data_IF_894148562282
#
_entry.id   IF_894148562282
#
_cell.length_a   1.000
_cell.length_b   1.000
_cell.length_c   1.000
_cell.angle_alpha   90.00
_cell.angle_beta   90.00
_cell.angle_gamma   90.00
#
_symmetry.space_group_name_H-M   'P 1'
#
loop_
_entity.id
_entity.type
_entity.pdbx_description
1 polymer ?
#
# COMPACT_ATOMS: atom_id res chain seq x y z
N UNK A 1 -4.66 -15.61 2.56
CA UNK A 1 -3.77 -15.32 1.69
C UNK A 1 -3.08 -16.63 1.29
N UNK A 2 -2.97 -16.22 -0.45
CA UNK A 2 -2.60 -18.01 -1.16
C UNK A 2 -1.33 -17.56 -1.73
N UNK A 3 -0.49 -18.33 -1.17
CA UNK A 3 1.38 -17.81 -1.19
C UNK A 3 1.70 -19.10 -2.77
N UNK A 4 0.83 -19.40 -3.27
CA UNK A 4 0.83 -20.78 -4.46
C UNK A 4 1.63 -19.94 -5.91
N UNK A 5 1.74 -18.21 -5.87
CA UNK A 5 2.27 -17.90 -7.12
C UNK A 5 3.87 -17.42 -7.33
N UNK A 6 4.46 -18.14 -8.12
CA UNK A 6 5.85 -18.67 -8.58
C UNK A 6 6.53 -17.31 -8.61
N UNK A 7 5.74 -16.12 -9.32
CA UNK A 7 6.58 -15.28 -9.33
C UNK A 7 6.46 -13.74 -8.36
N UNK A 8 5.48 -14.41 -7.63
CA UNK A 8 5.94 -13.55 -6.06
C UNK A 8 6.12 -14.09 -5.09
N UNK A 9 6.32 -15.44 -4.79
CA UNK A 9 6.93 -16.27 -4.11
C UNK A 9 8.25 -17.27 -4.41
N UNK A 10 9.46 -16.43 -3.76
CA UNK A 10 10.68 -17.07 -4.75
C UNK A 10 11.34 -18.27 -4.40
N UNK A 11 11.05 -18.05 -2.77
CA UNK A 11 11.98 -19.42 -1.85
C UNK A 11 10.10 -19.73 -0.69
N UNK A 12 10.31 -20.97 -0.45
CA UNK A 12 9.18 -21.16 0.45
C UNK A 12 9.18 -20.59 1.71
N UNK A 13 9.71 -19.78 2.14
CA UNK A 13 10.04 -18.87 3.26
C UNK A 13 10.87 -17.60 3.01
N UNK A 14 10.36 -16.67 3.46
CA UNK A 14 9.41 -15.73 4.38
C UNK A 14 9.31 -14.20 4.26
N UNK A 15 8.51 -14.07 3.79
CA UNK A 15 7.89 -12.40 4.25
C UNK A 15 6.86 -11.99 2.74
N UNK A 16 6.12 -11.35 3.31
CA UNK A 16 5.27 -10.79 1.94
C UNK A 16 6.44 -9.96 1.22
N UNK A 17 6.20 -10.21 0.02
CA UNK A 17 6.48 -9.47 -1.39
C UNK A 17 6.55 -8.07 -1.41
N UNK A 18 7.54 -6.87 -1.64
CA UNK A 18 7.30 -5.78 -1.39
C UNK A 18 6.48 -5.20 -2.39
N UNK A 19 5.79 -6.15 -4.07
CA UNK A 19 4.99 -5.24 -4.74
C UNK A 19 3.56 -5.76 -3.66
N UNK A 20 3.33 -6.45 -3.13
CA UNK A 20 2.12 -6.34 -2.54
C UNK A 20 1.86 -5.65 -1.41
N UNK A 21 2.71 -5.02 -0.91
CA UNK A 21 2.53 -3.90 0.21
C UNK A 21 2.45 -2.95 -0.64
N UNK A 22 2.97 -2.52 -2.11
CA UNK A 22 2.68 -1.36 -2.96
C UNK A 22 1.17 -1.88 -3.49
N UNK A 23 1.07 -2.93 -3.71
CA UNK A 23 -0.82 -2.52 -3.75
C UNK A 23 -1.99 -2.85 -2.91
N UNK A 24 -1.10 -3.19 -1.37
CA UNK A 24 -2.28 -2.33 -0.08
C UNK A 24 -2.41 -1.00 0.12
N UNK A 25 -0.86 -0.47 -0.26
CA UNK A 25 -0.82 1.39 0.18
C UNK A 25 -1.85 1.68 -1.52
N UNK A 26 -1.68 1.05 -2.61
CA UNK A 26 -2.71 1.71 -3.70
C UNK A 26 -4.33 1.52 -3.32
N UNK A 27 -4.66 0.04 -2.55
CA UNK A 27 -5.95 -0.21 -2.29
C UNK A 27 -6.36 0.26 -0.98
N UNK A 28 -5.62 1.17 -0.13
CA UNK A 28 -6.05 1.66 1.54
C UNK A 28 -6.04 2.94 0.58
N UNK A 29 -4.89 3.66 0.40
CA UNK A 29 -5.54 5.13 -0.24
C UNK A 29 -6.47 5.52 -1.53
N UNK A 30 -6.96 4.35 -2.32
CA UNK A 30 -8.27 4.41 -2.96
C UNK A 30 -9.26 4.45 -2.28
N UNK A 31 -9.46 3.72 -1.09
CA UNK A 31 -10.33 3.63 0.11
C UNK A 31 -10.54 4.67 0.91
N UNK A 32 -9.88 5.68 0.82
CA UNK A 32 -9.94 7.18 1.98
C UNK A 32 -9.72 8.21 0.74
N UNK A 33 -9.58 7.76 0.02
CA UNK A 33 -9.94 9.02 -1.25
C UNK A 33 -11.20 9.11 -2.08
N UNK A 34 -11.63 10.62 -1.48
CA UNK A 34 -13.63 10.52 -1.74
C UNK A 34 -13.13 11.41 -3.34
N UNK A 35 -14.11 10.58 -4.29
CA UNK A 35 -14.63 10.91 -5.32
C UNK A 35 -15.61 9.87 -6.63
N UNK A 36 -16.29 10.16 -7.44
CA UNK A 36 -17.10 9.75 -8.17
C UNK A 36 -15.93 8.51 -9.03
N UNK A 37 -15.69 7.36 -8.57
CA UNK A 37 -14.73 6.68 -9.99
C UNK A 37 -14.00 5.94 -9.30
N UNK A 38 -12.94 4.91 -9.72
CA UNK A 38 -11.95 4.57 -9.24
C UNK A 38 -11.05 5.17 -9.22
N UNK A 39 -10.45 5.86 -8.08
CA UNK A 39 -9.05 6.36 -7.68
C UNK A 39 -8.17 6.33 -8.28
N UNK A 40 -6.99 6.49 -9.16
CA UNK A 40 -6.08 6.78 -9.83
C UNK A 40 -4.73 6.99 -8.76
N UNK A 41 -3.21 6.05 -8.87
CA UNK A 41 -2.27 6.30 -8.13
C UNK A 41 -1.58 7.09 -9.04
N UNK A 42 -1.28 8.93 -8.98
CA UNK A 42 -0.40 9.34 -9.82
C UNK A 42 0.88 9.03 -10.03
N UNK A 43 1.46 9.16 -8.37
CA UNK A 43 2.89 8.01 -7.73
C UNK A 43 2.91 7.72 -6.38
N UNK A 44 4.15 6.74 -5.97
CA UNK A 44 4.03 6.43 -5.21
C UNK A 44 5.50 6.47 -4.91
N UNK A 45 6.13 6.73 -3.67
CA UNK A 45 7.17 7.22 -2.55
C UNK A 45 7.13 6.73 -2.08
N UNK A 46 8.25 5.01 -1.78
CA UNK A 46 8.40 3.87 -0.92
C UNK A 46 9.28 3.56 0.25
N UNK A 47 9.00 3.49 1.28
CA UNK A 47 10.04 2.98 2.10
C UNK A 47 9.54 1.69 2.45
N UNK A 48 10.95 0.90 2.32
CA UNK A 48 10.80 -0.54 2.78
C UNK A 48 11.25 -0.78 4.05
N UNK A 49 11.29 -0.63 5.29
CA UNK A 49 12.40 -0.82 6.41
C UNK A 49 12.61 -1.97 7.48
N UNK A 50 11.63 -3.13 6.43
CA UNK A 50 12.18 -4.33 7.37
C UNK A 50 11.29 -5.31 6.50
N UNK A 51 11.29 -6.32 6.79
CA UNK A 51 10.91 -7.48 5.76
C UNK A 51 9.43 -7.62 6.94
N UNK A 52 8.74 -8.59 6.37
CA UNK A 52 6.75 -8.65 6.88
C UNK A 52 7.20 -9.75 6.94
N UNK A 53 6.86 -10.26 7.93
CA UNK A 53 7.18 -12.10 7.69
C UNK A 53 5.01 -12.46 7.84
N UNK A 54 5.30 -13.79 7.57
CA UNK A 54 3.62 -14.59 7.69
C UNK A 54 3.22 -14.91 8.68
N UNK A 55 3.65 -14.82 9.98
CA UNK A 55 3.21 -15.49 11.28
C UNK A 55 2.92 -14.61 11.93
N UNK A 56 3.02 -12.81 11.64
CA UNK A 56 1.96 -12.18 12.51
C UNK A 56 1.26 -11.37 11.35
N UNK A 57 0.03 -10.56 11.82
CA UNK A 57 -0.58 -9.57 10.51
C UNK A 57 0.12 -8.15 10.67
N UNK A 58 0.77 -8.21 9.12
CA UNK A 58 1.16 -6.38 9.23
C UNK A 58 -0.59 -5.60 8.92
N UNK A 59 -0.13 -4.60 9.56
CA UNK A 59 -1.92 -3.75 9.35
C UNK A 59 -1.04 -2.52 8.75
N UNK A 60 -2.20 -2.20 7.73
CA UNK A 60 -2.38 -0.99 7.05
C UNK A 60 -3.37 -0.23 7.31
N UNK A 61 -2.53 1.08 7.81
CA UNK A 61 -2.82 2.40 8.43
C UNK A 61 -3.01 3.45 6.90
N UNK A 62 -3.69 4.05 6.64
CA UNK A 62 -3.79 5.26 5.62
C UNK A 62 -4.09 6.28 6.36
N UNK A 63 -3.62 7.49 6.08
CA UNK A 63 -4.14 9.03 6.65
C UNK A 63 -3.67 10.00 5.35
N UNK A 64 -5.05 10.84 5.30
CA UNK A 64 -5.25 11.41 4.18
C UNK A 64 -4.09 12.37 4.49
N UNK A 65 -3.46 13.16 3.86
CA UNK A 65 -2.85 14.67 3.72
C UNK A 65 -2.41 15.31 2.74
N UNK A 66 -1.76 16.72 2.66
CA UNK A 66 -2.04 17.59 1.64
C UNK A 66 -1.86 17.09 0.34
N UNK A 67 -0.96 16.15 0.26
CA UNK A 67 -0.38 15.87 -1.43
C UNK A 67 -0.91 14.53 -1.05
N UNK A 68 -1.24 14.12 -0.84
CA UNK A 68 -1.86 12.49 -1.31
C UNK A 68 -2.46 11.84 0.02
N UNK A 69 -2.40 10.43 0.45
CA UNK A 69 -2.58 9.82 1.32
C UNK A 69 -1.12 9.10 1.60
N UNK A 70 -0.84 9.08 3.14
CA UNK A 70 0.02 8.64 3.58
C UNK A 70 -0.14 6.82 4.24
N UNK A 71 0.64 6.33 3.74
CA UNK A 71 0.13 4.56 4.28
C UNK A 71 1.65 4.14 4.81
N UNK A 72 0.96 3.42 6.55
CA UNK A 72 1.80 3.17 6.72
C UNK A 72 1.69 1.49 7.08
N UNK A 73 2.34 0.29 7.08
CA UNK A 73 2.93 -0.87 7.42
C UNK A 73 3.11 -0.95 8.68
N UNK A 74 2.65 -1.41 9.72
CA UNK A 74 3.22 -2.22 10.89
C UNK A 74 2.95 -3.43 11.17
N UNK A 75 3.86 -4.11 11.63
CA UNK A 75 3.42 -5.57 12.13
C UNK A 75 4.57 -5.55 13.59
N UNK A 76 3.88 -6.48 14.66
CA UNK A 76 4.30 -6.14 16.20
C UNK A 76 4.31 -5.11 16.80
N UNK A 77 3.47 -3.78 15.89
CA UNK A 77 3.95 -2.51 16.59
C UNK A 77 4.98 -1.86 16.27
N UNK A 78 5.67 -2.30 15.04
CA UNK A 78 6.92 -1.73 14.45
C UNK A 78 6.19 -1.00 12.70
N UNK A 79 6.95 0.20 12.53
CA UNK A 79 6.86 0.71 11.12
C UNK A 79 7.67 -0.69 10.34
N UNK A 80 7.38 -1.47 9.46
CA UNK A 80 7.77 -2.12 8.41
C UNK A 80 7.91 -1.52 7.02
N UNK A 81 6.89 -0.72 6.88
CA UNK A 81 6.68 0.01 5.43
C UNK A 81 5.81 1.10 5.33
N UNK A 82 6.74 2.20 4.50
CA UNK A 82 5.85 3.39 4.19
C UNK A 82 5.44 3.98 2.89
N UNK A 83 4.21 4.83 2.72
CA UNK A 83 4.23 4.94 1.40
C UNK A 83 3.66 6.31 1.29
N UNK A 84 3.93 7.45 0.48
CA UNK A 84 3.38 8.73 0.32
C UNK A 84 2.55 8.42 -1.16
N UNK A 85 1.40 8.20 -1.14
CA UNK A 85 0.33 7.97 -2.60
C UNK A 85 -0.03 9.12 -2.80
N UNK A 86 0.33 9.65 -4.09
CA UNK A 86 -0.21 10.74 -4.51
C UNK A 86 -1.53 9.81 -5.77
N UNK A 87 -2.53 10.67 -5.21
CA UNK A 87 -3.94 10.07 -5.89
C UNK A 87 -4.35 11.23 -7.22
N UNK A 88 -4.84 11.20 -8.11
CA UNK A 88 -5.91 12.14 -8.80
C UNK A 88 -6.75 12.26 -8.27
N UNK A 89 -6.72 14.24 -8.01
CA UNK A 89 -7.55 14.94 -7.49
C UNK A 89 -9.00 14.74 -7.80
N UNK A 90 -10.16 14.65 -7.33
CA UNK A 90 -11.10 14.68 -8.21
C UNK A 90 -11.52 15.27 -9.29
N UNK A 91 -11.97 14.47 -10.37
CA UNK A 91 -11.24 15.48 -12.05
C UNK A 91 -11.88 16.59 -11.69
N UNK A 92 -11.73 17.61 -11.96
CA UNK A 92 -12.59 18.30 -12.89
C UNK A 92 -12.85 18.45 -13.97
N UNK A 93 -13.93 18.00 -14.06
CA UNK A 93 -14.28 17.29 -15.57
C UNK A 93 -14.18 18.38 -16.18
N UNK A 94 -13.14 17.70 -17.41
CA UNK A 94 -13.16 19.18 -18.66
C UNK A 94 -14.26 18.96 -19.22
N UNK A 95 -14.25 19.81 -19.56
CA UNK A 95 -15.42 20.37 -20.49
C UNK A 95 -15.52 20.21 -21.69
#
# INVERSE_FOLDING_TARGET
MDTSHPLLFDRPDDHVPGMVLLEAARQAAAAVTPGDGTPYPLSMENTFDRYVEFDTPCWIEATPVTDGVRVVGHQDGEQVFSSLVRMDGPAARRP
#
